data_IF_518034451096
#
_entry.id   IF_518034451096
#
_cell.length_a   1.000
_cell.length_b   1.000
_cell.length_c   1.000
_cell.angle_alpha   90.00
_cell.angle_beta   90.00
_cell.angle_gamma   90.00
#
_symmetry.space_group_name_H-M   'P 1'
#
loop_
_entity.id
_entity.type
_entity.pdbx_description
1 polymer ?
#
# COMPACT_ATOMS: atom_id res chain seq x y z
N UNK A 1 -24.91 -22.67 9.65
CA UNK A 1 -22.91 -22.63 10.50
C UNK A 1 -21.81 -21.33 9.55
N UNK A 2 -21.85 -20.32 9.89
CA UNK A 2 -21.55 -19.17 9.13
C UNK A 2 -19.51 -20.15 8.71
N UNK A 3 -19.08 -19.89 7.91
CA UNK A 3 -17.77 -20.18 7.60
C UNK A 3 -17.21 -18.87 7.31
N UNK A 4 -17.03 -18.24 8.57
CA UNK A 4 -16.29 -16.93 8.04
C UNK A 4 -14.99 -17.90 8.46
N UNK A 5 -14.06 -17.82 6.77
CA UNK A 5 -13.14 -18.03 6.28
C UNK A 5 -12.39 -17.13 7.24
N UNK A 6 -11.49 -17.46 8.35
CA UNK A 6 -10.69 -16.55 9.24
C UNK A 6 -9.90 -16.49 8.32
N UNK A 7 -10.08 -14.53 7.71
CA UNK A 7 -9.82 -14.36 6.55
C UNK A 7 -8.70 -13.81 7.40
N UNK A 8 -6.89 -14.45 7.10
CA UNK A 8 -6.01 -13.97 7.07
C UNK A 8 -5.81 -12.71 7.72
N UNK A 9 -5.82 -12.19 8.74
CA UNK A 9 -5.27 -10.71 9.49
C UNK A 9 -4.24 -9.95 8.83
N UNK A 10 -3.22 -10.82 8.72
CA UNK A 10 -1.82 -10.25 7.86
C UNK A 10 -1.69 -10.12 6.55
N UNK A 11 -2.68 -10.77 5.91
CA UNK A 11 -3.29 -10.40 4.33
C UNK A 11 -3.47 -8.56 4.51
N UNK A 12 -3.61 -7.88 5.07
CA UNK A 12 -4.06 -6.52 5.25
C UNK A 12 -2.70 -5.92 6.09
N UNK A 13 -1.86 -6.41 6.71
CA UNK A 13 -0.67 -5.95 7.35
C UNK A 13 0.32 -6.04 5.83
N UNK A 14 0.24 -6.96 5.17
CA UNK A 14 1.57 -7.20 4.07
C UNK A 14 0.86 -6.30 3.19
N UNK A 15 -0.05 -5.85 2.46
CA UNK A 15 -0.59 -4.80 1.39
C UNK A 15 -0.23 -3.76 1.98
N UNK A 16 -0.37 -3.14 3.52
CA UNK A 16 0.20 -1.75 3.69
C UNK A 16 1.60 -1.97 3.48
N UNK A 17 2.25 -2.34 3.71
CA UNK A 17 3.72 -2.65 4.13
C UNK A 17 4.29 -2.63 2.18
N UNK A 18 3.24 -3.40 1.41
CA UNK A 18 3.72 -3.23 0.12
C UNK A 18 3.53 -1.93 -0.64
N UNK A 19 2.63 -1.40 -0.12
CA UNK A 19 1.74 -0.14 -1.13
C UNK A 19 3.40 0.93 -0.49
N UNK A 20 3.96 0.72 0.52
CA UNK A 20 4.60 1.86 1.08
C UNK A 20 6.27 1.68 0.04
N UNK A 21 6.38 0.22 0.61
CA UNK A 21 7.52 -0.10 -0.33
C UNK A 21 7.46 -0.09 -1.74
N UNK A 22 6.22 0.26 -2.36
CA UNK A 22 6.15 0.52 -4.12
C UNK A 22 6.51 2.07 -4.37
N UNK A 23 6.20 3.11 -3.56
CA UNK A 23 6.71 4.27 -3.70
C UNK A 23 8.00 4.52 -3.86
N UNK A 24 9.27 3.71 -2.74
CA UNK A 24 10.58 4.46 -3.27
C UNK A 24 10.77 3.48 -4.71
N UNK A 25 10.69 2.26 -5.07
CA UNK A 25 10.95 1.19 -6.01
C UNK A 25 10.35 2.25 -7.32
N UNK A 26 8.70 3.03 -7.74
CA UNK A 26 8.77 3.33 -8.64
C UNK A 26 9.40 4.38 -9.05
N UNK A 27 9.90 5.59 -7.70
CA UNK A 27 10.77 6.91 -7.57
C UNK A 27 11.80 6.46 -8.17
N UNK A 28 12.67 5.15 -7.68
CA UNK A 28 14.02 4.79 -7.89
C UNK A 28 14.32 4.28 -9.69
N UNK A 29 12.94 3.69 -10.08
CA UNK A 29 12.88 3.17 -11.55
C UNK A 29 12.65 4.53 -12.46
N UNK A 30 12.06 5.40 -11.57
CA UNK A 30 11.62 6.80 -12.76
C UNK A 30 13.35 7.20 -12.55
N UNK A 31 14.34 7.37 -11.62
CA UNK A 31 15.51 8.17 -11.82
C UNK A 31 16.51 7.34 -12.23
N UNK A 32 16.69 5.89 -12.19
CA UNK A 32 17.41 5.34 -13.11
C UNK A 32 17.27 4.74 -14.63
N UNK A 33 15.81 5.06 -14.91
CA UNK A 33 15.59 4.97 -16.15
C UNK A 33 15.47 6.44 -17.25
N UNK A 34 15.94 7.51 -16.44
CA UNK A 34 15.33 8.72 -16.89
C UNK A 34 14.41 9.41 -17.06
N UNK A 35 13.16 8.47 -17.13
CA UNK A 35 11.89 8.61 -17.49
C UNK A 35 11.46 10.01 -16.43
N UNK A 36 11.07 10.74 -17.63
CA UNK A 36 10.72 12.12 -17.54
C UNK A 36 9.54 12.32 -17.02
N UNK A 37 9.09 11.50 -15.85
CA UNK A 37 7.85 11.73 -14.74
C UNK A 37 7.31 13.23 -14.68
N UNK A 38 6.51 13.71 -15.06
CA UNK A 38 5.94 14.92 -14.09
C UNK A 38 5.80 14.96 -12.30
N UNK A 39 6.59 15.40 -11.46
CA UNK A 39 6.45 15.49 -10.27
C UNK A 39 5.22 15.50 -9.69
N UNK A 40 4.09 15.51 -10.20
CA UNK A 40 2.63 16.30 -9.72
C UNK A 40 2.32 14.20 -10.25
N UNK A 41 2.48 13.54 -11.03
CA UNK A 41 2.43 12.61 -11.29
C UNK A 41 3.00 11.21 -10.09
N UNK A 42 4.25 11.53 -9.83
CA UNK A 42 4.75 10.89 -8.57
C UNK A 42 4.05 11.26 -7.75
N UNK A 43 3.83 12.52 -7.32
CA UNK A 43 3.15 13.22 -5.99
C UNK A 43 1.76 12.60 -6.14
N UNK A 44 1.11 12.19 -7.01
CA UNK A 44 -0.81 11.69 -7.01
C UNK A 44 -0.19 10.13 -6.69
N UNK A 45 0.47 9.49 -7.33
CA UNK A 45 0.93 8.33 -7.34
C UNK A 45 1.22 7.98 -5.63
N UNK A 46 2.50 8.52 -5.10
CA UNK A 46 2.47 8.67 -3.60
C UNK A 46 1.17 8.60 -2.85
N UNK A 47 0.58 9.51 -2.98
CA UNK A 47 -0.58 10.15 -2.39
C UNK A 47 -1.24 8.64 -2.46
N UNK A 48 -1.96 7.86 -3.88
CA UNK A 48 -2.45 6.73 -3.63
C UNK A 48 -2.29 6.02 -2.71
N UNK A 49 -0.93 5.22 -3.16
CA UNK A 49 -0.30 4.57 -2.30
C UNK A 49 -0.42 4.23 -0.68
N UNK A 50 -0.06 5.72 -0.40
CA UNK A 50 0.20 6.55 0.97
C UNK A 50 -1.74 5.97 1.43
N UNK A 51 -2.74 6.65 0.86
CA UNK A 51 -4.04 6.02 1.25
C UNK A 51 -4.53 4.43 1.11
N UNK A 52 -3.66 3.97 0.23
CA UNK A 52 -4.05 2.47 0.07
C UNK A 52 -3.45 1.76 1.75
N UNK A 53 -2.32 2.35 1.72
CA UNK A 53 -1.75 1.81 2.89
C UNK A 53 -2.78 1.99 3.97
N UNK A 54 -3.08 3.02 4.17
CA UNK A 54 -3.91 3.62 5.33
C UNK A 54 -5.03 2.85 5.67
N UNK A 55 -5.78 2.87 4.44
CA UNK A 55 -6.98 2.24 4.64
C UNK A 55 -6.59 0.43 5.31
N UNK A 56 -5.80 -0.08 4.48
CA UNK A 56 -4.91 -1.74 4.92
C UNK A 56 -4.99 -1.69 6.26
N UNK A 57 -4.36 -1.12 6.76
CA UNK A 57 -3.40 -0.52 8.43
C UNK A 57 -4.40 -0.37 9.19
N UNK A 58 -5.40 0.12 8.79
CA UNK A 58 -6.76 0.44 9.43
C UNK A 58 -7.33 -0.80 9.65
N UNK A 59 -7.41 -1.43 8.96
CA UNK A 59 -8.07 -2.70 8.66
C UNK A 59 -7.56 -3.55 9.33
N UNK A 60 -6.09 -3.80 9.15
CA UNK A 60 -5.60 -4.82 10.43
C UNK A 60 -5.56 -4.36 11.47
N UNK A 61 -5.13 -3.34 11.82
CA UNK A 61 -6.08 -2.58 13.39
C UNK A 61 -7.44 -3.08 14.07
N UNK A 62 -8.17 -2.68 13.21
CA UNK A 62 -9.90 -3.54 13.44
C UNK A 62 -9.92 -4.71 13.69
N UNK A 63 -9.47 -5.69 12.83
CA UNK A 63 -9.59 -7.35 13.23
C UNK A 63 -8.67 -7.60 14.25
N UNK A 64 -7.08 -6.78 14.32
CA UNK A 64 -6.41 -7.60 15.69
C UNK A 64 -7.09 -7.05 16.51
N UNK A 65 -7.73 -6.02 16.45
CA UNK A 65 -8.87 -6.18 18.12
C UNK A 65 -10.26 -6.92 18.51
N UNK A 66 -9.93 -7.86 17.68
CA UNK A 66 -11.30 -8.74 18.18
C UNK A 66 -10.49 -10.01 18.46
#
# INVERSE_FOLDING_TARGET
MNNEKKENQNIYKWFSIISITLIPLAAGIGIVFDINRDPIQLLIMTLGFLSISWINWSKYKEKSKL
#
